data_IF_663996335727
#
_entry.id   IF_663996335727
#
_cell.length_a   1.000
_cell.length_b   1.000
_cell.length_c   1.000
_cell.angle_alpha   90.00
_cell.angle_beta   90.00
_cell.angle_gamma   90.00
#
_symmetry.space_group_name_H-M   'P 1'
#
loop_
_entity.id
_entity.type
_entity.pdbx_description
1 polymer ?
#
# COMPACT_ATOMS: atom_id res chain seq x y z
N UNK A 1 -16.94 -21.92 -49.98
CA UNK A 1 -16.45 -21.07 -49.40
C UNK A 1 -15.70 -20.33 -48.67
N UNK A 2 -16.36 -20.29 -47.19
CA UNK A 2 -16.56 -19.39 -45.77
C UNK A 2 -15.74 -20.15 -44.86
N UNK A 3 -15.24 -21.34 -44.93
CA UNK A 3 -14.55 -22.17 -43.81
C UNK A 3 -12.93 -21.44 -44.07
N UNK A 4 -12.38 -20.87 -44.60
CA UNK A 4 -11.02 -20.39 -45.40
C UNK A 4 -10.37 -18.75 -44.63
N UNK A 5 -11.69 -18.11 -45.16
CA UNK A 5 -11.76 -16.68 -44.21
C UNK A 5 -12.07 -16.81 -42.83
N UNK A 6 -13.03 -17.60 -42.31
CA UNK A 6 -12.99 -18.07 -40.88
C UNK A 6 -11.71 -18.25 -40.06
N UNK A 7 -10.87 -19.57 -40.55
CA UNK A 7 -9.56 -19.63 -40.30
C UNK A 7 -8.42 -18.80 -40.55
N UNK A 8 -8.36 -17.76 -41.06
CA UNK A 8 -7.91 -17.07 -41.68
C UNK A 8 -7.77 -15.65 -40.61
N UNK A 9 -9.48 -14.96 -40.26
CA UNK A 9 -9.05 -14.15 -38.88
C UNK A 9 -9.25 -14.69 -37.60
N UNK A 10 -9.30 -16.04 -37.71
CA UNK A 10 -8.87 -16.40 -36.48
C UNK A 10 -7.19 -16.48 -36.07
N UNK A 11 -6.49 -16.94 -37.50
CA UNK A 11 -4.74 -16.46 -37.22
C UNK A 11 -4.12 -15.18 -37.22
N UNK A 12 -5.00 -14.42 -37.60
CA UNK A 12 -5.16 -12.87 -37.45
C UNK A 12 -5.20 -12.20 -36.01
N UNK A 13 -6.36 -12.74 -35.44
CA UNK A 13 -6.28 -12.57 -34.07
C UNK A 13 -5.63 -13.31 -33.18
N UNK A 14 -4.90 -14.52 -32.97
CA UNK A 14 -3.53 -15.29 -32.49
C UNK A 14 -2.62 -14.23 -32.53
N UNK A 15 -2.06 -13.87 -33.81
CA UNK A 15 -1.03 -13.08 -34.46
C UNK A 15 -0.93 -11.53 -33.36
N UNK A 16 -2.10 -11.19 -33.24
CA UNK A 16 -2.66 -9.40 -32.83
C UNK A 16 -2.26 -9.60 -31.43
N UNK A 17 -2.79 -10.85 -30.77
CA UNK A 17 -2.42 -11.58 -29.33
C UNK A 17 -1.26 -11.77 -28.75
N UNK A 18 -0.59 -12.43 -29.32
CA UNK A 18 0.74 -12.60 -29.52
C UNK A 18 1.78 -11.28 -29.81
N UNK A 19 1.37 -10.36 -30.71
CA UNK A 19 2.64 -9.19 -30.49
C UNK A 19 1.92 -8.46 -29.45
N UNK A 20 1.02 -8.29 -28.41
CA UNK A 20 0.29 -7.28 -27.33
C UNK A 20 0.61 -7.97 -26.29
N UNK A 21 0.85 -9.38 -26.05
CA UNK A 21 1.54 -9.95 -25.00
C UNK A 21 3.49 -9.65 -25.32
N UNK A 22 3.57 -10.04 -26.24
CA UNK A 22 5.03 -9.56 -26.42
C UNK A 22 5.62 -7.74 -25.79
N UNK A 23 4.60 -7.01 -26.30
CA UNK A 23 5.11 -5.20 -26.53
C UNK A 23 4.50 -5.23 -24.29
N UNK A 24 3.34 -5.94 -24.25
CA UNK A 24 3.30 -6.06 -22.12
C UNK A 24 4.71 -6.83 -21.71
N UNK A 25 4.88 -7.44 -22.19
CA UNK A 25 6.18 -8.12 -21.98
C UNK A 25 7.20 -7.50 -21.82
N UNK A 26 7.75 -6.93 -23.14
CA UNK A 26 8.87 -5.36 -23.40
C UNK A 26 8.63 -4.21 -22.24
N UNK A 27 7.58 -3.97 -22.22
CA UNK A 27 7.23 -2.85 -21.41
C UNK A 27 7.43 -3.07 -20.06
N UNK A 28 6.96 -4.59 -19.76
CA UNK A 28 7.48 -4.79 -17.85
C UNK A 28 8.59 -4.87 -17.89
N UNK A 29 9.92 -5.52 -18.90
CA UNK A 29 11.15 -5.16 -18.90
C UNK A 29 11.76 -4.40 -19.30
N UNK A 30 11.37 -3.36 -19.64
CA UNK A 30 12.22 -1.68 -19.55
C UNK A 30 11.53 -1.42 -18.22
N UNK A 31 10.38 -1.30 -17.41
CA UNK A 31 10.41 -0.50 -16.08
C UNK A 31 10.94 -1.15 -15.02
N UNK A 32 11.87 -2.37 -15.34
CA UNK A 32 12.81 -3.09 -14.71
C UNK A 32 14.25 -1.62 -14.08
N UNK A 33 14.47 -0.98 -14.95
CA UNK A 33 15.50 -0.21 -15.04
C UNK A 33 14.97 1.10 -14.20
N UNK A 34 15.77 0.93 -12.87
CA UNK A 34 15.40 2.13 -11.94
C UNK A 34 14.19 2.12 -11.15
N UNK A 35 13.73 1.35 -10.60
CA UNK A 35 12.65 1.03 -9.38
C UNK A 35 13.64 1.49 -8.01
N UNK A 36 12.92 2.90 -7.84
CA UNK A 36 13.69 3.30 -6.24
C UNK A 36 13.52 2.48 -5.29
N UNK A 37 14.89 2.49 -4.67
CA UNK A 37 15.13 1.22 -3.46
C UNK A 37 14.16 2.24 -1.90
N UNK A 38 12.83 1.73 -1.99
CA UNK A 38 11.96 2.75 -1.33
C UNK A 38 12.04 1.32 -0.02
N UNK A 39 11.19 1.81 1.51
CA UNK A 39 11.16 0.71 2.50
C UNK A 39 12.65 -0.01 2.93
N UNK A 40 12.35 -0.65 3.80
CA UNK A 40 13.58 -1.45 4.62
C UNK A 40 12.97 -1.75 6.19
N UNK A 41 13.98 -2.30 6.61
CA UNK A 41 13.22 -2.70 8.48
C UNK A 41 12.89 -1.98 9.02
N UNK A 42 11.76 -2.09 9.35
CA UNK A 42 11.63 -1.19 10.66
C UNK A 42 10.58 -2.05 11.67
N UNK A 43 10.57 -0.78 12.45
CA UNK A 43 9.66 -1.67 14.02
C UNK A 43 8.66 -0.65 14.68
N UNK A 44 7.70 -0.42 14.93
CA UNK A 44 6.67 1.02 15.43
C UNK A 44 6.25 0.11 16.15
N UNK A 45 5.10 0.70 16.99
CA UNK A 45 4.00 0.24 18.04
C UNK A 45 3.32 0.03 17.26
N UNK A 46 2.41 -1.18 17.20
CA UNK A 46 1.26 -1.33 16.79
C UNK A 46 0.03 -0.35 17.77
N UNK A 47 -0.94 0.29 17.59
CA UNK A 47 -2.17 1.27 18.16
C UNK A 47 -2.79 0.47 18.60
N UNK A 48 -3.27 -1.01 18.19
CA UNK A 48 -4.15 -1.70 19.17
C UNK A 48 -3.86 -2.58 20.26
N UNK A 49 -2.72 -3.01 19.78
CA UNK A 49 -1.60 -4.24 20.48
C UNK A 49 -0.85 -3.58 21.95
N UNK A 50 -0.64 -2.57 21.07
CA UNK A 50 0.40 -1.57 22.04
C UNK A 50 1.84 -2.24 21.73
N UNK A 51 1.99 -3.27 20.87
CA UNK A 51 3.29 -4.06 20.35
C UNK A 51 4.06 -3.65 19.48
N UNK A 52 5.09 -4.24 19.98
CA UNK A 52 6.52 -3.68 18.41
C UNK A 52 5.28 -4.42 16.95
N UNK A 53 5.49 -3.80 16.24
CA UNK A 53 4.96 -4.14 14.79
C UNK A 53 5.73 -3.93 13.58
N UNK A 54 6.43 -4.13 12.74
CA UNK A 54 6.89 -3.86 11.59
C UNK A 54 7.14 -4.68 10.70
N UNK A 55 8.19 -4.17 9.42
CA UNK A 55 8.45 -4.98 8.00
C UNK A 55 8.35 -6.80 8.05
N UNK A 56 9.40 -7.20 9.31
CA UNK A 56 9.32 -9.04 9.41
C UNK A 56 7.75 -9.28 9.72
N UNK A 57 6.60 -8.92 10.77
CA UNK A 57 5.63 -9.16 10.43
C UNK A 57 4.67 -9.35 9.29
N UNK A 58 5.06 -8.39 8.43
CA UNK A 58 4.20 -7.95 7.46
C UNK A 58 5.11 -9.74 5.68
N UNK A 59 6.13 -9.88 6.52
CA UNK A 59 6.35 -11.47 5.07
C UNK A 59 5.17 -12.57 5.38
N UNK A 60 5.09 -12.78 3.79
CA UNK A 60 4.37 -13.34 3.35
C UNK A 60 2.88 -12.49 2.93
N UNK A 61 2.93 -11.56 3.28
CA UNK A 61 1.53 -10.86 2.61
C UNK A 61 1.90 -9.36 1.72
N UNK A 62 1.12 -8.61 0.75
CA UNK A 62 1.21 -7.59 0.34
C UNK A 62 1.20 -6.55 1.30
N UNK A 63 1.34 -5.79 1.46
CA UNK A 63 1.51 -4.41 2.11
C UNK A 63 1.03 -3.23 1.84
N UNK A 64 -0.29 -2.37 2.18
CA UNK A 64 -0.43 -0.89 1.44
C UNK A 64 -0.03 -0.14 2.28
N UNK A 65 0.82 0.78 2.14
CA UNK A 65 1.08 1.72 3.52
C UNK A 65 0.53 3.02 2.81
N UNK A 66 0.19 3.74 3.71
CA UNK A 66 0.00 5.27 3.60
C UNK A 66 0.64 5.88 5.06
N UNK A 67 1.12 7.50 4.82
CA UNK A 67 1.70 8.26 5.96
C UNK A 67 0.75 9.35 6.08
N UNK A 68 0.51 9.39 6.92
CA UNK A 68 -0.95 10.65 7.49
C UNK A 68 -0.29 11.19 8.90
N UNK A 69 -1.64 12.14 9.39
CA UNK A 69 -1.87 11.92 10.62
C UNK A 69 -3.16 12.55 11.27
N UNK A 70 -3.88 11.84 12.07
CA UNK A 70 -4.99 11.91 12.70
C UNK A 70 -5.98 13.24 12.50
N UNK A 71 -5.05 14.61 12.92
CA UNK A 71 -5.76 15.94 12.62
C UNK A 71 -5.68 16.79 11.50
N UNK A 72 -5.39 15.80 10.46
CA UNK A 72 -5.88 16.15 9.30
C UNK A 72 -7.02 16.54 8.73
N UNK A 73 -7.57 17.66 8.44
CA UNK A 73 -8.87 18.29 7.92
C UNK A 73 -9.76 17.51 6.94
N UNK A 74 -8.98 17.38 6.20
CA UNK A 74 -9.30 16.36 4.11
C UNK A 74 -9.01 15.01 4.01
N UNK A 75 -7.42 15.87 3.74
CA UNK A 75 -6.95 14.95 2.71
C UNK A 75 -6.87 13.40 3.25
N UNK A 76 -6.18 13.46 4.70
CA UNK A 76 -6.09 11.77 5.14
C UNK A 76 -7.38 11.03 5.61
N UNK A 77 -8.34 12.03 5.89
CA UNK A 77 -9.47 11.04 5.56
C UNK A 77 -10.05 10.33 4.09
N UNK A 78 -9.83 11.19 3.15
CA UNK A 78 -10.21 10.67 1.80
C UNK A 78 -9.61 9.99 0.96
N UNK A 79 -7.83 9.62 1.86
CA UNK A 79 -7.70 8.76 1.05
C UNK A 79 -6.96 7.43 1.92
N UNK A 80 -7.82 7.33 3.29
CA UNK A 80 -7.48 6.56 4.48
C UNK A 80 -9.09 5.65 3.56
N UNK A 81 -10.44 6.37 3.49
CA UNK A 81 -11.78 5.79 2.70
C UNK A 81 -11.38 4.83 1.44
N UNK A 82 -10.20 5.51 0.42
CA UNK A 82 -9.98 5.06 -0.73
C UNK A 82 -9.06 3.75 -0.48
N UNK A 83 -8.23 4.00 0.61
CA UNK A 83 -7.83 2.40 0.81
C UNK A 83 -8.60 1.24 1.64
N UNK A 84 -9.70 1.90 2.49
CA UNK A 84 -10.70 1.16 2.54
C UNK A 84 -11.36 0.42 1.44
N UNK A 85 -12.01 1.23 0.52
CA UNK A 85 -12.57 0.30 -0.71
C UNK A 85 -11.54 -0.35 -1.66
N UNK A 86 -10.27 0.19 -1.43
CA UNK A 86 -9.00 -1.16 -2.38
C UNK A 86 -8.90 -2.30 -1.31
N UNK A 87 -9.16 -2.03 -0.21
CA UNK A 87 -8.94 -3.67 0.46
C UNK A 87 -10.32 -4.30 0.71
N UNK A 88 -11.49 -3.67 0.20
CA UNK A 88 -12.67 -4.26 0.47
C UNK A 88 -12.84 -5.28 -0.90
N UNK A 89 -12.39 -4.31 -2.38
CA UNK A 89 -12.54 -4.84 -3.37
C UNK A 89 -11.75 -5.82 -3.40
N UNK A 90 -10.69 -6.18 -2.96
CA UNK A 90 -9.59 -6.25 -3.05
C UNK A 90 -9.91 -8.43 -2.50
N UNK A 91 -10.66 -8.00 -1.14
CA UNK A 91 -11.17 -8.98 -0.70
C UNK A 91 -12.01 -9.71 -1.32
N UNK A 92 -13.18 -9.05 -2.09
CA UNK A 92 -13.97 -9.89 -2.39
C UNK A 92 -14.02 -10.38 -3.35
N UNK A 93 -12.61 -9.92 -4.94
CA UNK A 93 -12.49 -10.42 -5.61
C UNK A 93 -10.96 -11.75 -5.69
N UNK A 94 -10.17 -11.72 -4.61
CA UNK A 94 -8.80 -12.03 -4.41
C UNK A 94 -8.85 -13.19 -3.34
N UNK A 95 -9.89 -12.28 -2.24
CA UNK A 95 -9.82 -13.16 -0.73
C UNK A 95 -9.22 -12.41 0.06
N UNK A 96 -9.49 -12.90 1.16
CA UNK A 96 -9.05 -12.33 2.64
C UNK A 96 -7.92 -12.51 3.07
N UNK A 97 -6.70 -11.62 3.74
CA UNK A 97 -5.90 -11.46 4.26
C UNK A 97 -4.40 -11.28 3.14
N UNK A 98 -4.50 -10.90 1.61
CA UNK A 98 -3.92 -10.88 0.83
C UNK A 98 -3.12 -9.70 0.96
N UNK A 99 -3.90 -8.39 0.89
CA UNK A 99 -3.35 -7.17 1.32
C UNK A 99 -4.09 -6.46 2.38
N UNK A 100 -2.94 -5.90 3.13
CA UNK A 100 -2.94 -5.52 4.03
C UNK A 100 -2.68 -3.53 4.55
N UNK A 101 -3.42 -2.86 4.37
CA UNK A 101 -3.50 -1.72 4.89
C UNK A 101 -3.00 -1.54 6.25
N UNK A 102 -2.03 -0.68 6.18
CA UNK A 102 -1.22 -0.06 7.89
C UNK A 102 -1.01 1.93 7.24
N UNK A 103 -2.08 2.34 8.08
CA UNK A 103 -1.82 3.69 8.42
C UNK A 103 0.12 3.85 9.76
N UNK A 104 0.77 4.60 9.11
CA UNK A 104 1.75 5.52 9.71
C UNK A 104 1.79 6.48 10.00
N UNK A 105 1.96 7.08 10.98
CA UNK A 105 1.98 8.60 11.54
C UNK A 105 2.78 9.24 11.39
N UNK A 106 2.62 10.66 10.99
CA UNK A 106 3.86 11.56 10.75
C UNK A 106 3.95 12.85 12.02
N UNK A 107 3.07 12.38 12.66
CA UNK A 107 2.67 13.02 13.98
C UNK A 107 2.50 12.39 15.19
N UNK A 108 3.77 11.76 15.74
CA UNK A 108 3.86 11.08 16.66
C UNK A 108 3.74 12.18 18.22
N UNK A 109 3.78 13.32 18.17
CA UNK A 109 3.14 14.30 19.24
C UNK A 109 2.04 14.37 19.60
N UNK A 110 1.21 14.31 18.50
CA UNK A 110 -0.28 14.71 19.10
C UNK A 110 -0.50 12.87 18.38
N UNK A 111 -0.41 12.32 17.53
CA UNK A 111 -0.64 11.21 17.50
C UNK A 111 -0.33 9.66 18.22
N UNK A 112 -0.91 9.82 19.91
CA UNK A 112 -0.74 9.14 20.07
C UNK A 112 -1.37 7.53 20.50
N UNK A 113 -0.82 6.52 20.75
CA UNK A 113 -1.62 5.23 20.91
C UNK A 113 -2.83 5.11 20.72
N UNK A 114 -3.48 5.58 22.09
CA UNK A 114 -5.16 5.44 21.97
C UNK A 114 -5.77 6.55 20.58
N UNK A 115 -5.03 7.39 19.92
CA UNK A 115 -5.68 8.18 19.38
C UNK A 115 -5.38 7.58 17.80
N UNK A 116 -4.49 6.72 17.53
CA UNK A 116 -4.27 6.42 16.56
C UNK A 116 -5.27 4.73 16.55
N UNK A 117 -5.12 4.15 17.59
CA UNK A 117 -6.41 2.99 17.76
C UNK A 117 -7.32 3.31 17.11
N UNK A 118 -8.31 4.97 17.42
CA UNK A 118 -9.15 5.03 17.70
C UNK A 118 -9.88 5.63 16.24
N UNK A 119 -8.82 6.14 15.63
CA UNK A 119 -8.55 6.74 13.85
C UNK A 119 -8.79 5.80 12.78
N UNK A 120 -7.95 4.90 13.18
CA UNK A 120 -7.83 3.97 12.18
C UNK A 120 -9.25 3.17 12.35
N UNK A 121 -9.94 2.95 13.10
CA UNK A 121 -11.35 2.25 13.18
C UNK A 121 -12.82 2.69 12.96
N UNK A 122 -12.32 4.11 12.14
CA UNK A 122 -13.55 5.05 11.62
C UNK A 122 -13.49 4.72 10.04
N UNK A 123 -11.81 4.08 10.00
CA UNK A 123 -12.24 3.67 7.94
C UNK A 123 -12.37 2.23 7.94
N UNK A 124 -11.80 1.49 8.90
CA UNK A 124 -11.63 0.18 8.45
C UNK A 124 -11.53 -0.82 9.37
N UNK A 125 -12.20 -2.06 9.65
CA UNK A 125 -11.44 -3.00 10.93
C UNK A 125 -9.99 -3.87 10.84
N UNK A 126 -9.50 -3.69 9.46
CA UNK A 126 -8.30 -4.54 8.95
C UNK A 126 -6.98 -3.20 8.83
N UNK A 127 -7.73 -2.39 8.74
CA UNK A 127 -6.43 -1.04 8.89
C UNK A 127 -5.51 -1.02 10.03
N UNK A 128 -4.23 -1.39 10.04
CA UNK A 128 -3.20 -1.46 11.20
C UNK A 128 -2.78 0.09 11.94
N UNK A 129 -3.28 0.49 12.50
CA UNK A 129 -2.45 1.99 12.82
C UNK A 129 -0.96 1.86 13.56
N UNK A 130 0.03 2.39 13.29
CA UNK A 130 1.32 2.47 13.43
C UNK A 130 1.40 3.58 14.19
N UNK A 131 1.88 4.00 15.46
CA UNK A 131 3.12 4.94 15.71
C UNK A 131 4.42 4.87 16.50
N UNK A 132 5.03 6.04 17.43
CA UNK A 132 6.06 5.19 17.47
C UNK A 132 6.68 6.67 18.59
N UNK A 133 8.32 6.53 18.97
CA UNK A 133 9.07 7.93 18.94
C UNK A 133 9.13 8.62 17.67
N UNK A 134 9.19 9.99 17.96
CA UNK A 134 9.92 10.77 17.11
C UNK A 134 10.83 10.46 16.11
N UNK A 135 11.86 10.15 16.56
CA UNK A 135 13.12 9.90 15.98
C UNK A 135 12.76 8.26 14.83
N UNK A 136 12.21 7.42 15.55
CA UNK A 136 12.22 6.05 14.72
C UNK A 136 11.32 6.99 13.32
N UNK A 137 10.12 7.61 13.41
CA UNK A 137 9.15 7.73 12.49
C UNK A 137 9.73 8.52 11.73
N UNK A 138 10.59 8.96 11.80
CA UNK A 138 11.18 10.45 10.81
C UNK A 138 12.29 9.01 9.84
N UNK A 139 13.00 7.84 10.95
CA UNK A 139 13.80 7.48 10.01
C UNK A 139 12.81 6.21 9.25
N UNK A 140 11.44 5.90 9.81
CA UNK A 140 10.76 5.35 8.86
C UNK A 140 10.41 5.92 7.62
N UNK A 141 9.95 7.31 7.92
CA UNK A 141 9.22 8.37 6.89
C UNK A 141 10.96 8.43 5.65
N UNK A 142 11.97 8.33 5.79
CA UNK A 142 13.19 8.82 5.47
C UNK A 142 13.11 7.12 4.62
N UNK A 143 13.10 6.35 5.02
CA UNK A 143 13.31 4.84 4.41
C UNK A 143 12.21 5.01 3.24
N UNK A 144 11.03 5.28 3.33
CA UNK A 144 10.04 5.78 2.00
C UNK A 144 9.92 6.81 1.16
N UNK A 145 11.30 7.63 1.52
CA UNK A 145 11.07 8.91 1.03
C UNK A 145 10.04 9.72 0.96
N UNK A 146 9.25 9.98 1.75
CA UNK A 146 7.87 10.37 2.54
C UNK A 146 8.48 11.75 3.11
N UNK A 147 8.40 12.98 2.62
CA UNK A 147 8.96 14.59 2.81
C UNK A 147 8.00 14.45 3.89
N UNK A 148 8.26 15.14 5.02
CA UNK A 148 7.68 15.66 6.06
C UNK A 148 8.06 16.25 6.85
N UNK A 149 7.15 18.00 7.06
CA UNK A 149 7.38 18.90 7.94
C UNK A 149 6.31 19.51 8.44
N UNK A 150 6.79 19.93 9.91
CA UNK A 150 6.15 20.45 10.61
C UNK A 150 6.29 21.72 11.18
N UNK A 151 5.59 22.69 11.44
CA UNK A 151 6.31 24.09 12.08
C UNK A 151 7.75 23.99 12.75
N UNK A 152 8.73 24.68 13.15
CA UNK A 152 9.60 24.69 13.90
C UNK A 152 9.63 25.46 15.42
N UNK A 153 8.46 26.09 15.84
CA UNK A 153 8.43 26.19 17.02
C UNK A 153 6.96 25.69 17.27
N UNK A 154 6.95 24.83 17.59
CA UNK A 154 5.54 24.20 18.21
C UNK A 154 5.43 23.86 19.56
N UNK A 155 4.55 24.74 20.14
CA UNK A 155 4.07 24.12 22.22
C UNK A 155 3.01 23.32 21.98
N UNK A 156 2.72 22.55 23.38
CA UNK A 156 2.06 22.03 23.42
C UNK A 156 1.07 22.57 23.50
N UNK A 157 0.01 21.72 22.89
CA UNK A 157 -1.71 22.61 22.58
C UNK A 157 -1.23 22.97 21.41
N UNK A 158 -0.63 23.48 20.51
CA UNK A 158 -0.67 24.25 19.45
C UNK A 158 -1.83 23.24 18.35
N UNK A 159 -2.60 23.96 17.51
CA UNK A 159 -3.07 23.12 16.09
C UNK A 159 -2.45 23.64 15.51
N UNK A 160 -1.51 22.35 14.28
CA UNK A 160 -0.80 22.90 13.37
C UNK A 160 -0.84 21.84 12.54
N UNK A 161 -0.45 21.97 11.03
CA UNK A 161 -0.74 21.29 10.21
C UNK A 161 0.95 20.29 10.02
N UNK A 162 0.85 19.00 9.63
CA UNK A 162 1.94 18.59 8.90
C UNK A 162 1.78 18.18 7.36
N UNK A 163 2.76 19.06 6.61
CA UNK A 163 2.87 18.60 5.47
C UNK A 163 3.65 17.30 5.55
N UNK A 164 2.89 16.46 3.98
CA UNK A 164 3.57 15.23 4.10
C UNK A 164 3.44 14.44 2.47
N UNK A 165 4.25 13.43 2.22
CA UNK A 165 3.83 13.15 0.57
C UNK A 165 2.55 12.57 0.77
N UNK A 166 1.64 12.55 0.04
CA UNK A 166 0.29 11.66 -0.24
C UNK A 166 0.42 11.01 -1.27
N UNK A 167 0.77 9.63 -0.54
CA UNK A 167 0.98 8.40 -1.53
C UNK A 167 0.63 7.13 -0.59
N UNK A 168 0.17 6.03 -1.60
CA UNK A 168 0.01 4.69 -1.15
C UNK A 168 1.14 3.92 -1.30
N UNK A 169 2.21 3.24 -0.73
CA UNK A 169 3.47 2.44 -0.72
C UNK A 169 2.97 1.28 -1.09
N UNK A 170 2.97 0.51 -2.44
CA UNK A 170 2.31 -1.03 -2.28
C UNK A 170 3.95 -1.99 -2.06
N UNK A 171 4.00 -3.12 -1.25
CA UNK A 171 4.84 -3.57 -0.34
C UNK A 171 4.39 -5.16 -1.26
N UNK A 172 5.55 -5.75 -1.48
CA UNK A 172 5.49 -7.33 -1.75
C UNK A 172 5.70 -8.21 -0.14
N UNK A 173 5.40 -9.51 -0.84
CA UNK A 173 5.34 -10.87 0.87
C UNK A 173 6.98 -10.33 0.76
N UNK A 174 7.90 -10.03 0.57
CA UNK A 174 9.41 -10.36 0.95
C UNK A 174 9.59 -8.82 1.21
N UNK A 175 8.73 -7.37 1.62
CA UNK A 175 9.22 -6.43 2.19
C UNK A 175 9.81 -5.58 0.86
N UNK A 176 9.73 -6.14 -0.47
CA UNK A 176 10.19 -4.82 -1.32
C UNK A 176 8.92 -4.17 -1.97
N UNK A 177 10.06 -2.86 -1.98
CA UNK A 177 8.50 -1.97 -3.29
C UNK A 177 8.01 -2.42 -4.23
N UNK A 178 7.13 -2.09 -4.51
CA UNK A 178 6.49 -2.67 -5.95
C UNK A 178 6.35 -1.80 -6.71
N UNK A 179 5.24 -0.82 -5.98
CA UNK A 179 4.42 0.25 -6.98
C UNK A 179 4.17 1.48 -5.99
N UNK A 180 4.10 2.70 -6.29
CA UNK A 180 3.54 4.08 -5.24
C UNK A 180 2.19 4.45 -6.42
N UNK A 181 1.19 5.06 -5.62
CA UNK A 181 -0.44 5.80 -5.71
C UNK A 181 -0.23 6.91 -5.34
N UNK A 182 -0.51 7.88 -6.52
CA UNK A 182 -0.46 8.66 -5.86
C UNK A 182 -1.99 9.42 -5.65
N UNK A 183 -1.98 10.47 -5.23
CA UNK A 183 -3.67 11.18 -4.71
C UNK A 183 -5.16 10.98 -5.75
N UNK A 184 -4.08 11.45 -7.34
CA UNK A 184 -5.05 11.09 -8.11
C UNK A 184 -5.58 9.91 -8.88
N UNK A 185 -5.03 8.72 -8.08
CA UNK A 185 -5.34 7.51 -8.27
C UNK A 185 -6.53 7.50 -8.01
N UNK A 186 -7.65 6.38 -8.54
CA UNK A 186 -8.35 5.82 -8.12
C UNK A 186 -8.55 4.66 -7.45
N UNK A 187 -9.64 3.91 -6.66
CA UNK A 187 -9.61 3.22 -6.15
C UNK A 187 -9.49 1.77 -6.74
N UNK A 188 -10.04 2.00 -7.69
CA UNK A 188 -10.25 0.59 -8.99
C UNK A 188 -9.13 0.71 -9.39
N UNK A 189 -8.16 1.60 -9.82
CA UNK A 189 -7.54 1.86 -10.33
C UNK A 189 -6.30 1.40 -9.97
N UNK A 190 -5.99 1.35 -8.20
CA UNK A 190 -5.51 1.04 -7.61
C UNK A 190 -5.40 -0.64 -7.15
N UNK A 191 -6.48 -0.69 -7.26
CA UNK A 191 -7.48 -2.27 -6.92
C UNK A 191 -6.48 -3.33 -8.10
N UNK A 192 -6.94 -2.91 -9.78
CA UNK A 192 -6.50 -3.84 -10.98
C UNK A 192 -4.98 -3.34 -10.67
N UNK A 193 -4.28 -2.60 -10.58
CA UNK A 193 -2.44 -2.39 -10.31
C UNK A 193 -2.07 -3.01 -9.58
N UNK A 194 -2.84 -3.86 -8.13
CA UNK A 194 -2.67 -4.94 -7.22
C UNK A 194 -2.90 -6.18 -7.86
N UNK A 195 -3.83 -6.80 -8.33
CA UNK A 195 -4.16 -7.65 -9.26
C UNK A 195 -3.17 -8.17 -9.93
N UNK A 196 -2.56 -7.12 -10.64
CA UNK A 196 -1.81 -7.27 -11.75
C UNK A 196 -0.50 -7.87 -10.89
N UNK A 197 0.08 -7.35 -10.08
CA UNK A 197 1.39 -7.62 -9.16
C UNK A 197 0.99 -9.03 -8.58
N UNK A 198 -0.17 -8.83 -7.90
CA UNK A 198 -1.08 -10.22 -7.06
C UNK A 198 -0.17 -11.32 -8.11
N UNK A 199 -1.17 -11.58 -9.64
CA UNK A 199 -1.40 -12.42 -10.29
C UNK A 199 0.41 -12.79 -10.61
N UNK A 200 0.93 -11.76 -11.13
CA UNK A 200 2.36 -12.04 -11.40
C UNK A 200 3.39 -12.40 -10.47
N UNK A 201 3.16 -12.26 -9.08
CA UNK A 201 3.54 -13.03 -8.18
C UNK A 201 3.27 -14.74 -7.35
N UNK A 202 2.27 -14.48 -8.04
CA UNK A 202 1.78 -16.27 -7.77
C UNK A 202 2.39 -17.24 -9.45
N UNK A 203 2.12 -16.46 -10.20
CA UNK A 203 2.84 -17.15 -11.65
C UNK A 203 4.00 -17.66 -10.97
N UNK A 204 4.90 -16.90 -10.81
CA UNK A 204 6.38 -17.07 -10.37
C UNK A 204 6.31 -17.73 -9.24
N UNK A 205 5.53 -18.66 -8.79
CA UNK A 205 5.53 -19.64 -7.85
C UNK A 205 5.91 -19.02 -6.06
N UNK A 206 5.62 -17.71 -6.27
CA UNK A 206 5.31 -16.95 -4.72
C UNK A 206 3.87 -18.00 -3.90
N UNK A 207 4.47 -17.59 -2.51
CA UNK A 207 3.66 -18.15 -1.67
C UNK A 207 3.13 -16.89 -0.36
N UNK A 208 1.55 -16.88 -0.44
CA UNK A 208 1.24 -16.54 0.48
C UNK A 208 0.62 -16.68 2.01
N UNK A 209 0.95 -16.08 2.71
CA UNK A 209 0.52 -16.49 4.50
C UNK A 209 -0.86 -15.24 4.36
N UNK A 210 -2.04 -16.18 4.08
CA UNK A 210 -3.15 -15.89 4.44
C UNK A 210 -3.98 -16.05 6.12
N UNK A 211 -2.96 -16.49 7.20
CA UNK A 211 -3.38 -16.44 8.39
C UNK A 211 -3.96 -14.44 8.33
N UNK A 212 -4.54 -14.55 9.66
CA UNK A 212 -4.77 -13.32 10.21
C UNK A 212 -3.36 -12.48 10.50
N UNK A 213 -3.62 -11.26 10.79
CA UNK A 213 -2.55 -10.71 11.69
C UNK A 213 -3.19 -10.32 13.10
N UNK A 214 -2.55 -10.89 13.81
CA UNK A 214 -3.13 -10.93 15.65
C UNK A 214 -2.99 -9.43 15.80
N UNK A 215 -4.49 -8.99 15.07
CA UNK A 215 -4.22 -7.47 15.48
C UNK A 215 -5.86 -7.21 16.58
N UNK A 216 -5.79 -8.24 17.02
CA UNK A 216 -6.81 -8.42 18.16
C UNK A 216 -6.37 -8.65 19.77
N UNK A 217 -6.74 -8.27 20.49
CA UNK A 217 -6.62 -8.54 21.61
C UNK A 217 -7.19 -9.62 22.47
#
# INVERSE_FOLDING_TARGET
>A
MGAGLLLYFQSEKKKVAEILKQKEAEKNKTQSYGKPKLGGNYTLTNAETSKPFGSEDMKGKFALIYFGFTHCPDICPEELDKMAEVVDMTKKEIGENVLVPIFITCDPRRDTIEIVKEYVKDFHDDLIGLTGDQDEIKRVAKLFRVYVSSPPDISEGDDYLVDHSIFFYLMDPEGKFLDCYAQNSEANGVKESFKNYYNTYIENGGKLNRSPIDNKE
#
